data_IF_049967354874
#
_entry.id   IF_049967354874
#
_cell.length_a   1.000
_cell.length_b   1.000
_cell.length_c   1.000
_cell.angle_alpha   90.00
_cell.angle_beta   90.00
_cell.angle_gamma   90.00
#
_symmetry.space_group_name_H-M   'P 1'
#
loop_
_entity.id
_entity.type
_entity.pdbx_description
1 polymer ?
#
# COMPACT_ATOMS: atom_id res chain seq x y z
N UNK A 1 -37.13 6.37 -17.33
CA UNK A 1 -36.51 6.93 -15.80
C UNK A 1 -36.59 5.93 -15.11
N UNK A 2 -35.57 4.90 -14.74
CA UNK A 2 -35.77 4.01 -13.93
C UNK A 2 -35.20 4.46 -12.34
N UNK A 3 -35.83 4.60 -11.59
CA UNK A 3 -35.41 5.02 -10.07
C UNK A 3 -34.29 3.71 -10.14
N UNK A 4 -33.53 4.78 -9.35
CA UNK A 4 -31.57 5.02 -8.97
C UNK A 4 -32.03 4.28 -7.15
N UNK A 5 -32.64 2.84 -7.10
CA UNK A 5 -32.79 2.86 -5.83
C UNK A 5 -31.53 2.10 -4.89
N UNK A 6 -31.19 2.91 -3.84
CA UNK A 6 -30.09 3.06 -3.11
C UNK A 6 -29.60 1.34 -2.65
N UNK A 7 -30.03 0.49 -2.91
CA UNK A 7 -30.08 -0.75 -1.90
C UNK A 7 -29.15 -1.75 -3.08
N UNK A 8 -29.11 -1.31 -4.13
CA UNK A 8 -27.90 -2.25 -5.49
C UNK A 8 -26.49 -2.01 -5.17
N UNK A 9 -26.59 -0.59 -4.71
CA UNK A 9 -25.48 0.44 -5.19
C UNK A 9 -24.25 0.20 -4.16
N UNK A 10 -24.91 -0.11 -3.06
CA UNK A 10 -23.96 -0.71 -1.08
C UNK A 10 -23.41 -1.89 -1.58
N UNK A 11 -23.62 -2.73 -2.33
CA UNK A 11 -23.25 -3.97 -2.73
C UNK A 11 -22.55 -4.27 -3.80
N UNK A 12 -22.79 -3.21 -5.09
CA UNK A 12 -21.86 -3.37 -6.04
C UNK A 12 -20.53 -2.59 -5.60
N UNK A 13 -20.72 -1.45 -4.64
CA UNK A 13 -19.20 -0.46 -4.01
C UNK A 13 -18.48 -1.50 -3.01
N UNK A 14 -19.51 -2.06 -2.01
CA UNK A 14 -18.58 -3.56 -1.32
C UNK A 14 -17.87 -4.50 -2.19
N UNK A 15 -18.67 -5.01 -3.23
CA UNK A 15 -18.14 -6.15 -4.14
C UNK A 15 -16.51 -5.55 -5.16
N UNK A 16 -16.96 -4.10 -5.09
CA UNK A 16 -15.29 -3.68 -6.05
C UNK A 16 -14.49 -3.31 -4.84
N UNK A 17 -15.13 -2.90 -3.90
CA UNK A 17 -13.44 -2.73 -2.63
C UNK A 17 -13.15 -3.47 -2.63
N UNK A 18 -14.42 -5.26 -2.41
CA UNK A 18 -13.58 -6.23 -1.51
C UNK A 18 -12.60 -7.14 -2.97
N UNK A 19 -13.02 -6.85 -4.22
CA UNK A 19 -12.24 -7.20 -5.22
C UNK A 19 -10.71 -6.59 -5.17
N UNK A 20 -11.15 -4.88 -5.15
CA UNK A 20 -9.86 -4.43 -5.16
C UNK A 20 -8.41 -4.78 -3.86
N UNK A 21 -9.36 -4.93 -2.54
CA UNK A 21 -8.73 -5.57 -1.03
C UNK A 21 -7.62 -7.07 -1.51
N UNK A 22 -8.32 -7.81 -2.39
CA UNK A 22 -7.78 -9.00 -2.25
C UNK A 22 -6.58 -9.05 -3.41
N UNK A 23 -6.89 -8.14 -4.74
CA UNK A 23 -6.22 -7.96 -5.38
C UNK A 23 -4.71 -7.27 -4.76
N UNK A 24 -4.93 -5.94 -3.78
CA UNK A 24 -4.17 -5.51 -3.00
C UNK A 24 -2.93 -6.37 -2.20
N UNK A 25 -3.99 -7.04 -1.37
CA UNK A 25 -3.23 -8.01 -0.30
C UNK A 25 -2.50 -9.08 -1.25
N UNK A 26 -2.85 -9.65 -2.36
CA UNK A 26 -2.34 -10.19 -3.27
C UNK A 26 -0.71 -10.17 -4.04
N UNK A 27 -1.14 -8.73 -4.38
CA UNK A 27 0.45 -8.46 -5.04
C UNK A 27 1.23 -8.16 -3.67
N UNK A 28 0.93 -7.85 -2.43
CA UNK A 28 1.87 -7.18 -1.06
C UNK A 28 2.50 -8.48 -1.19
N UNK A 29 1.52 -9.73 -0.79
CA UNK A 29 2.12 -10.87 -0.42
C UNK A 29 3.38 -11.55 -1.62
N UNK A 30 3.04 -11.20 -2.46
CA UNK A 30 4.15 -11.58 -3.75
C UNK A 30 5.28 -10.87 -3.53
N UNK A 31 4.96 -9.41 -3.22
CA UNK A 31 6.13 -8.50 -3.37
C UNK A 31 7.20 -9.62 -2.18
N UNK A 32 6.09 -9.76 -0.71
CA UNK A 32 7.29 -10.13 0.25
C UNK A 32 8.30 -11.02 -0.11
N UNK A 33 8.56 -12.03 -0.63
CA UNK A 33 9.48 -13.05 -0.85
C UNK A 33 10.73 -12.45 -2.28
N UNK A 34 9.86 -11.69 -2.99
CA UNK A 34 10.97 -10.83 -4.30
C UNK A 34 11.37 -9.42 -3.66
N UNK A 35 11.16 -9.21 -2.38
CA UNK A 35 11.86 -7.67 -1.91
C UNK A 35 13.67 -8.34 -1.93
N UNK A 36 13.73 -9.13 -1.37
CA UNK A 36 15.43 -9.39 -0.90
C UNK A 36 16.15 -9.87 -2.15
N UNK A 37 15.72 -9.91 -3.43
CA UNK A 37 15.98 -10.50 -4.95
C UNK A 37 16.27 -9.01 -5.16
N UNK A 38 15.24 -8.45 -5.17
CA UNK A 38 15.55 -6.60 -5.74
C UNK A 38 16.37 -5.87 -5.14
N UNK A 39 16.86 -6.09 -4.15
CA UNK A 39 17.60 -5.45 -3.00
C UNK A 39 19.19 -6.21 -3.59
N UNK A 40 19.33 -7.33 -3.93
CA UNK A 40 20.33 -7.86 -4.45
C UNK A 40 20.70 -7.05 -6.22
N UNK A 41 19.37 -7.12 -7.10
CA UNK A 41 19.99 -6.11 -8.28
C UNK A 41 20.06 -4.58 -8.01
N UNK A 42 19.55 -4.65 -6.68
CA UNK A 42 20.07 -2.68 -6.47
C UNK A 42 21.42 -2.47 -5.91
N UNK A 43 22.57 -3.95 -5.90
CA UNK A 43 23.98 -3.60 -6.19
C UNK A 43 23.99 -4.33 -4.61
N UNK A 44 23.25 -4.64 -3.44
CA UNK A 44 23.57 -5.56 -2.31
C UNK A 44 24.13 -6.93 -2.37
N UNK A 45 25.18 -6.87 -2.85
CA UNK A 45 25.75 -8.43 -3.22
C UNK A 45 25.70 -9.25 -2.07
N UNK A 46 25.65 -8.79 -0.72
CA UNK A 46 25.54 -10.10 0.22
C UNK A 46 24.40 -10.40 1.12
N UNK A 47 23.99 -11.39 0.96
CA UNK A 47 22.71 -12.20 1.14
C UNK A 47 22.30 -11.72 2.87
N UNK A 48 23.46 -11.31 3.11
CA UNK A 48 23.05 -10.70 5.02
C UNK A 48 21.90 -10.01 4.87
N UNK A 49 22.76 -8.92 4.07
CA UNK A 49 22.33 -7.58 4.30
C UNK A 49 21.44 -6.79 3.67
N UNK A 50 21.01 -8.05 2.44
CA UNK A 50 19.52 -7.88 1.64
C UNK A 50 18.44 -8.39 2.68
N UNK A 51 18.68 -9.25 3.75
CA UNK A 51 17.44 -9.48 4.74
C UNK A 51 17.64 -8.17 5.69
N UNK A 52 18.31 -7.72 6.17
CA UNK A 52 18.41 -6.48 6.91
C UNK A 52 17.92 -5.24 6.35
N UNK A 53 18.33 -5.27 5.03
CA UNK A 53 17.41 -4.13 4.56
C UNK A 53 16.07 -4.14 4.28
N UNK A 54 15.88 -5.69 4.08
CA UNK A 54 14.25 -5.88 3.77
C UNK A 54 13.49 -5.77 4.78
N UNK A 55 14.14 -5.57 6.63
CA UNK A 55 13.52 -6.06 7.91
C UNK A 55 13.75 -4.29 7.62
N UNK A 56 14.44 -3.38 7.25
CA UNK A 56 14.35 -2.21 7.67
C UNK A 56 12.69 -1.97 6.90
N UNK A 57 12.78 -1.90 5.47
CA UNK A 57 11.92 -1.49 4.54
C UNK A 57 10.71 -1.75 4.82
N UNK A 58 10.50 -2.84 5.86
CA UNK A 58 9.21 -3.66 6.26
C UNK A 58 8.74 -2.51 7.46
N UNK A 59 10.16 -2.43 8.47
CA UNK A 59 9.49 -1.87 9.60
C UNK A 59 9.16 -0.31 9.29
N UNK A 60 10.13 0.25 8.94
CA UNK A 60 9.50 1.48 8.53
C UNK A 60 8.59 1.80 7.49
N UNK A 61 7.91 1.03 7.07
CA UNK A 61 6.31 1.13 6.68
C UNK A 61 5.58 0.90 7.34
N UNK A 62 5.66 -0.16 8.56
CA UNK A 62 5.04 -0.68 9.45
C UNK A 62 5.02 0.59 10.60
N UNK A 63 5.93 1.34 10.64
CA UNK A 63 6.16 2.41 11.98
C UNK A 63 5.62 4.08 11.09
N UNK A 64 5.64 4.04 9.80
CA UNK A 64 5.22 5.21 9.10
C UNK A 64 3.44 4.89 9.25
N UNK A 65 3.09 3.48 8.79
CA UNK A 65 1.40 3.42 9.27
C UNK A 65 1.12 3.56 10.23
N UNK A 66 1.84 2.85 11.76
CA UNK A 66 1.53 3.14 12.72
C UNK A 66 1.13 4.63 13.65
N UNK A 67 1.98 5.53 12.83
CA UNK A 67 1.75 7.10 13.74
C UNK A 67 0.88 7.90 12.73
N UNK A 68 0.67 7.48 11.38
CA UNK A 68 -0.70 7.67 10.44
C UNK A 68 -1.90 7.30 10.77
N UNK A 69 -2.14 5.77 10.88
CA UNK A 69 -2.88 5.13 11.40
C UNK A 69 -4.06 5.88 12.45
N UNK A 70 -4.01 6.74 13.14
CA UNK A 70 -4.82 7.60 14.17
C UNK A 70 -5.09 8.87 13.43
N UNK A 71 -4.68 9.49 12.40
CA UNK A 71 -4.81 10.51 11.22
C UNK A 71 -5.87 10.32 10.32
N UNK A 72 -5.65 9.20 10.09
CA UNK A 72 -6.33 8.68 8.78
C UNK A 72 -7.61 7.93 9.32
N UNK A 73 -7.36 7.74 10.01
CA UNK A 73 -8.90 7.06 10.56
C UNK A 73 -9.81 7.76 10.85
N UNK A 74 -9.34 9.08 12.15
CA UNK A 74 -10.16 9.93 12.12
C UNK A 74 -10.76 10.98 10.65
N UNK A 75 -9.96 11.02 10.17
CA UNK A 75 -10.24 11.42 8.54
C UNK A 75 -11.13 10.75 7.85
N UNK A 76 -11.05 9.38 7.85
CA UNK A 76 -11.93 8.75 7.13
C UNK A 76 -13.16 8.20 7.85
N UNK A 77 -13.70 8.30 9.29
CA UNK A 77 -14.86 8.93 9.80
C UNK A 77 -15.58 10.31 9.48
N UNK A 78 -14.53 11.10 8.99
CA UNK A 78 -15.25 12.91 8.86
C UNK A 78 -15.94 12.83 7.41
N UNK A 79 -14.66 12.10 6.43
CA UNK A 79 -15.04 12.45 5.01
C UNK A 79 -15.62 11.12 4.27
N UNK A 80 -15.53 9.97 4.97
CA UNK A 80 -16.66 8.94 4.62
C UNK A 80 -16.01 7.77 4.25
N UNK A 81 -16.02 6.69 4.29
CA UNK A 81 -14.99 5.42 4.33
C UNK A 81 -14.92 5.40 2.46
N UNK A 82 -15.89 5.07 1.90
CA UNK A 82 -15.81 5.00 0.40
C UNK A 82 -14.65 5.88 -0.22
N UNK A 83 -14.93 6.99 -0.18
CA UNK A 83 -13.90 8.13 -1.05
C UNK A 83 -12.00 7.46 -0.42
N UNK A 84 -12.05 7.54 1.21
CA UNK A 84 -11.14 7.49 1.48
C UNK A 84 -9.91 6.00 0.91
N UNK A 85 -11.22 5.09 0.61
CA UNK A 85 -10.51 3.74 0.18
C UNK A 85 -10.07 3.83 -1.08
N UNK A 86 -10.73 5.02 -1.80
CA UNK A 86 -10.45 5.05 -3.35
C UNK A 86 -9.15 5.65 -3.26
N UNK A 87 -8.61 6.49 -2.30
CA UNK A 87 -7.78 7.02 -2.46
C UNK A 87 -6.52 6.53 -1.68
N UNK A 88 -6.89 5.42 -1.67
CA UNK A 88 -5.57 5.11 -0.45
C UNK A 88 -5.12 3.88 -1.72
N UNK A 89 -6.46 2.93 -2.81
CA UNK A 89 -6.02 2.14 -3.68
C UNK A 89 -4.99 3.05 -4.61
N UNK A 90 -5.31 4.27 -5.47
CA UNK A 90 -4.67 4.94 -6.17
C UNK A 90 -3.47 5.63 -5.69
N UNK A 91 -3.45 5.78 -3.97
CA UNK A 91 -2.34 5.95 -3.75
C UNK A 91 -1.45 4.86 -3.50
N UNK A 92 -1.16 3.81 -3.30
CA UNK A 92 -1.13 2.44 -3.48
C UNK A 92 -0.83 2.11 -4.58
N UNK A 93 -1.16 1.83 -5.71
CA UNK A 93 -0.79 2.05 -7.31
C UNK A 93 0.49 3.22 -7.41
N UNK A 94 0.14 3.97 -7.22
CA UNK A 94 1.21 5.19 -7.78
C UNK A 94 2.54 4.65 -6.80
N UNK A 95 2.22 4.31 -5.73
CA UNK A 95 3.84 3.94 -4.90
C UNK A 95 4.35 2.51 -5.61
N UNK A 96 3.37 1.76 -5.92
CA UNK A 96 4.02 0.62 -6.30
C UNK A 96 4.53 0.97 -7.59
N UNK A 97 4.15 2.01 -8.78
CA UNK A 97 4.70 2.40 -10.22
C UNK A 97 5.86 2.63 -9.81
N UNK A 98 6.12 3.57 -8.40
CA UNK A 98 7.56 4.60 -8.17
C UNK A 98 8.10 3.52 -7.40
N UNK A 99 7.94 2.56 -7.07
CA UNK A 99 8.95 1.46 -6.72
C UNK A 99 9.73 0.55 -7.84
N UNK A 100 8.66 0.84 -8.75
CA UNK A 100 9.23 -0.22 -9.94
C UNK A 100 9.89 0.71 -10.79
N UNK A 101 10.40 1.71 -10.88
CA UNK A 101 11.62 2.89 -10.97
C UNK A 101 12.82 2.99 -9.91
N UNK A 102 12.54 2.53 -9.15
CA UNK A 102 13.50 2.83 -8.11
C UNK A 102 15.28 1.89 -8.29
N UNK A 103 16.08 2.85 -8.35
CA UNK A 103 17.47 2.04 -8.57
C UNK A 103 18.30 2.28 -7.47
N UNK A 104 18.11 2.31 -6.56
CA UNK A 104 18.44 2.31 -5.37
C UNK A 104 17.99 2.07 -4.15
N UNK A 105 18.52 1.28 -2.89
CA UNK A 105 17.78 1.43 -1.66
C UNK A 105 17.35 2.28 -1.28
N UNK A 106 17.94 3.64 -0.91
CA UNK A 106 17.48 4.63 -0.20
C UNK A 106 15.94 5.35 -0.73
N UNK A 107 16.08 5.10 -2.15
CA UNK A 107 14.76 5.61 -2.98
C UNK A 107 13.73 4.63 -2.44
N UNK A 108 13.94 3.26 -2.63
CA UNK A 108 13.00 2.02 -2.16
C UNK A 108 12.73 2.23 -1.02
N UNK A 109 13.35 2.89 0.21
CA UNK A 109 12.97 3.62 1.62
C UNK A 109 12.09 4.80 1.24
N UNK A 110 12.31 5.29 0.70
CA UNK A 110 11.71 6.57 0.51
C UNK A 110 10.09 6.19 0.13
N UNK A 111 10.24 5.34 -0.95
CA UNK A 111 9.16 5.11 -1.88
C UNK A 111 8.18 3.89 -1.05
N UNK A 112 9.02 3.13 -0.06
CA UNK A 112 8.49 2.47 0.95
C UNK A 112 7.73 3.47 2.09
N UNK A 113 7.95 4.95 2.73
CA UNK A 113 7.13 5.30 3.49
C UNK A 113 6.23 6.25 3.02
N UNK A 114 6.39 6.62 1.94
CA UNK A 114 5.44 7.41 0.79
C UNK A 114 3.79 6.25 0.87
N UNK A 115 4.58 4.91 0.38
CA UNK A 115 3.30 4.00 0.50
C UNK A 115 2.59 3.90 2.20
N UNK A 116 3.89 3.74 2.97
CA UNK A 116 3.25 3.16 4.15
C UNK A 116 1.71 4.85 4.68
N UNK A 117 2.30 5.77 4.46
CA UNK A 117 1.96 7.17 4.72
C UNK A 117 0.43 6.77 4.02
N UNK A 118 0.32 6.57 2.98
CA UNK A 118 -0.95 6.60 2.14
C UNK A 118 -2.03 5.08 2.08
N UNK A 119 -1.35 4.19 2.64
CA UNK A 119 -1.85 2.86 3.08
C UNK A 119 -2.56 3.37 4.40
N UNK A 120 -2.51 3.87 5.46
CA UNK A 120 -2.57 4.71 6.91
C UNK A 120 -4.60 4.26 7.09
N UNK A 121 -5.16 4.01 5.73
CA UNK A 121 -6.44 3.78 5.58
C UNK A 121 -6.60 2.08 5.57
N UNK A 122 -6.05 1.32 5.71
CA UNK A 122 -6.24 -0.28 5.12
C UNK A 122 -6.47 -1.19 6.86
#
# INVERSE_FOLDING_TARGET
>A
MELNTPQTAWKRTFILAFCAQILGIMGFSFAMPFLPYFIGELGVADSGDQVYWAGILHGASGLTLALLAPVWGAMADRYGRKRMLCRAMFGGGVAVLLMSFCRTVPQLLACRIFQGAFSGTL
#
